data_IF_572149452223
#
_entry.id   IF_572149452223
#
_cell.length_a   1.000
_cell.length_b   1.000
_cell.length_c   1.000
_cell.angle_alpha   90.00
_cell.angle_beta   90.00
_cell.angle_gamma   90.00
#
_symmetry.space_group_name_H-M   'P 1'
#
loop_
_entity.id
_entity.type
_entity.pdbx_description
1 polymer ?
#
# COMPACT_ATOMS: atom_id res chain seq x y z
N UNK A 1 -13.67 28.69 -35.11
CA UNK A 1 -12.49 28.79 -34.81
C UNK A 1 -12.63 29.01 -33.07
N UNK A 2 -13.75 28.74 -32.23
CA UNK A 2 -14.02 28.34 -31.20
C UNK A 2 -13.89 26.62 -31.13
N UNK A 3 -14.91 26.26 -31.96
CA UNK A 3 -15.37 24.77 -31.91
C UNK A 3 -14.34 23.51 -31.83
N UNK A 4 -12.94 24.24 -32.70
CA UNK A 4 -11.70 23.57 -32.89
C UNK A 4 -10.90 23.85 -31.36
N UNK A 5 -10.76 24.82 -30.85
CA UNK A 5 -10.23 25.48 -29.36
C UNK A 5 -10.93 24.04 -28.41
N UNK A 6 -12.20 24.41 -28.73
CA UNK A 6 -12.82 22.83 -27.61
C UNK A 6 -12.48 21.92 -27.79
N UNK A 7 -12.68 21.18 -29.54
CA UNK A 7 -12.23 20.24 -29.27
C UNK A 7 -10.56 19.71 -28.78
N UNK A 8 -9.79 20.34 -29.07
CA UNK A 8 -8.79 20.58 -28.21
C UNK A 8 -8.53 20.30 -26.39
N UNK A 9 -9.42 20.96 -26.04
CA UNK A 9 -9.14 21.05 -24.86
C UNK A 9 -10.20 19.80 -24.36
N UNK A 10 -10.88 19.00 -24.79
CA UNK A 10 -11.62 17.68 -24.90
C UNK A 10 -10.79 16.60 -24.86
N UNK A 11 -9.91 16.73 -26.01
CA UNK A 11 -8.69 15.77 -26.39
C UNK A 11 -7.90 15.70 -24.92
N UNK A 12 -7.19 16.97 -24.32
CA UNK A 12 -6.51 16.77 -23.27
C UNK A 12 -7.16 16.64 -21.68
N UNK A 13 -8.44 16.91 -22.02
CA UNK A 13 -9.22 16.19 -20.56
C UNK A 13 -9.38 14.64 -20.82
N UNK A 14 -9.55 14.09 -22.12
CA UNK A 14 -9.73 12.62 -22.26
C UNK A 14 -8.29 12.27 -21.71
N UNK A 15 -7.04 12.20 -22.09
CA UNK A 15 -5.88 11.94 -21.54
C UNK A 15 -6.06 12.32 -20.18
N UNK A 16 -6.21 12.82 -19.29
CA UNK A 16 -5.39 13.33 -18.51
C UNK A 16 -6.26 12.65 -17.55
N UNK A 17 -7.35 12.27 -17.63
CA UNK A 17 -8.63 11.42 -16.97
C UNK A 17 -8.00 10.05 -16.69
N UNK A 18 -7.62 9.54 -18.02
CA UNK A 18 -6.70 8.60 -18.55
C UNK A 18 -5.51 8.69 -17.55
N UNK A 19 -4.97 9.15 -17.38
CA UNK A 19 -3.40 9.20 -16.90
C UNK A 19 -4.16 9.01 -15.39
N UNK A 20 -4.75 9.78 -14.75
CA UNK A 20 -5.50 9.51 -13.57
C UNK A 20 -5.57 8.34 -13.08
N UNK A 21 -6.78 7.39 -14.09
CA UNK A 21 -7.46 6.82 -13.90
C UNK A 21 -5.71 5.20 -13.93
N UNK A 22 -4.71 5.29 -14.44
CA UNK A 22 -3.88 4.34 -14.35
C UNK A 22 -3.19 4.63 -13.39
N UNK A 23 -2.86 5.92 -12.70
CA UNK A 23 -2.00 6.11 -11.61
C UNK A 23 -2.66 5.68 -10.06
N UNK A 24 -4.39 5.77 -10.19
CA UNK A 24 -5.27 4.94 -9.35
C UNK A 24 -5.04 3.65 -9.35
N UNK A 25 -4.93 2.80 -10.85
CA UNK A 25 -4.77 1.39 -10.70
C UNK A 25 -3.46 1.27 -10.23
N UNK A 26 -2.55 2.00 -10.30
CA UNK A 26 -0.95 1.75 -9.85
C UNK A 26 -0.63 1.65 -8.83
N UNK A 27 -1.76 2.64 -8.06
CA UNK A 27 -1.66 2.48 -6.68
C UNK A 27 -1.93 2.06 -5.64
N UNK A 28 -3.52 1.18 -6.44
CA UNK A 28 -4.12 0.08 -5.81
C UNK A 28 -3.03 -1.17 -5.64
N UNK A 29 -3.10 -1.55 -7.12
CA UNK A 29 -2.02 -2.64 -7.41
C UNK A 29 -0.60 -2.66 -6.45
N UNK A 30 0.07 -1.33 -6.05
CA UNK A 30 1.06 -1.07 -5.20
C UNK A 30 0.58 -2.05 -3.43
N UNK A 31 -0.30 -1.01 -3.04
CA UNK A 31 -1.36 -1.24 -1.51
C UNK A 31 -1.37 -3.02 -2.05
N UNK A 32 -2.16 -3.43 -2.80
CA UNK A 32 -2.39 -5.07 -3.09
C UNK A 32 -0.84 -5.89 -2.52
N UNK A 33 0.24 -5.31 -3.71
CA UNK A 33 1.41 -6.13 -3.60
C UNK A 33 1.80 -6.24 -2.10
N UNK A 34 1.96 -5.07 -1.23
CA UNK A 34 2.56 -4.72 -0.08
C UNK A 34 1.55 -5.39 0.78
N UNK A 35 0.47 -5.68 0.95
CA UNK A 35 -0.34 -6.39 1.49
C UNK A 35 -0.16 -7.98 1.32
N UNK A 36 0.26 -8.59 0.61
CA UNK A 36 0.44 -9.69 0.01
C UNK A 36 1.97 -10.00 0.53
N UNK A 37 3.00 -8.98 0.58
CA UNK A 37 4.59 -9.05 0.90
C UNK A 37 4.02 -9.18 2.16
N UNK A 38 3.20 -8.40 2.96
CA UNK A 38 3.52 -8.03 4.47
C UNK A 38 2.72 -10.17 5.06
N UNK A 39 2.11 -10.26 4.60
CA UNK A 39 1.19 -11.70 4.64
C UNK A 39 2.48 -13.19 4.82
N UNK A 40 3.52 -12.84 3.97
CA UNK A 40 4.19 -13.61 3.88
C UNK A 40 5.52 -13.44 5.16
N UNK A 41 5.89 -12.37 5.14
CA UNK A 41 6.74 -11.61 6.66
C UNK A 41 6.08 -12.54 7.76
N UNK A 42 4.61 -12.15 7.81
CA UNK A 42 4.15 -12.42 8.97
C UNK A 42 4.20 -14.42 8.88
N UNK A 43 3.79 -14.81 8.34
CA UNK A 43 3.78 -16.64 8.23
C UNK A 43 5.40 -17.10 8.03
N UNK A 44 6.10 -15.95 7.91
CA UNK A 44 7.53 -16.33 8.64
C UNK A 44 8.40 -15.96 10.04
N UNK A 45 7.29 -15.27 10.65
CA UNK A 45 7.42 -14.41 11.80
C UNK A 45 7.27 -16.42 12.64
N UNK A 46 8.27 -16.92 13.10
CA UNK A 46 8.22 -18.26 13.61
C UNK A 46 7.24 -18.26 14.72
N UNK A 47 6.89 -18.89 15.71
CA UNK A 47 5.89 -18.98 16.96
C UNK A 47 6.77 -18.29 17.74
N UNK A 48 6.07 -17.39 18.59
CA UNK A 48 7.16 -16.98 19.50
C UNK A 48 7.08 -18.21 20.46
N UNK A 49 8.85 -18.57 20.85
CA UNK A 49 9.18 -19.41 21.53
C UNK A 49 9.59 -18.76 23.22
N UNK A 50 8.40 -18.63 23.60
CA UNK A 50 8.32 -17.99 24.97
C UNK A 50 8.86 -18.87 25.87
N UNK A 51 10.05 -18.86 26.73
CA UNK A 51 10.34 -19.77 27.75
C UNK A 51 9.56 -20.01 29.48
N UNK A 52 9.66 -20.75 29.61
CA UNK A 52 8.77 -21.48 30.42
C UNK A 52 8.72 -20.60 31.64
N UNK A 53 9.33 -19.59 32.07
CA UNK A 53 9.13 -18.28 32.98
C UNK A 53 9.25 -17.12 32.29
N UNK A 54 8.90 -16.68 30.87
CA UNK A 54 8.71 -15.62 30.89
C UNK A 54 7.63 -14.60 31.91
N UNK A 55 8.38 -13.32 32.28
CA UNK A 55 7.14 -12.65 32.93
C UNK A 55 7.91 -13.15 34.52
N UNK A 56 8.39 -14.46 34.82
CA UNK A 56 8.98 -14.25 36.10
C UNK A 56 10.17 -13.84 36.78
N UNK A 57 10.76 -13.18 36.49
CA UNK A 57 11.64 -12.34 36.93
C UNK A 57 10.92 -10.85 36.89
N UNK A 58 10.44 -10.50 38.45
CA UNK A 58 9.94 -9.31 38.43
C UNK A 58 11.95 -8.89 38.98
N UNK A 59 12.77 -7.55 38.37
CA UNK A 59 13.77 -7.23 39.10
C UNK A 59 13.41 -6.18 40.18
N UNK A 60 13.12 -6.48 41.03
CA UNK A 60 13.23 -5.99 42.20
C UNK A 60 14.60 -5.00 43.04
N UNK A 61 14.83 -3.74 42.56
CA UNK A 61 15.86 -3.09 43.16
C UNK A 61 15.64 -3.09 44.04
N UNK A 62 16.90 -3.47 45.44
CA UNK A 62 16.83 -3.16 46.29
C UNK A 62 17.93 -2.38 46.76
#
# INVERSE_FOLDING_TARGET
MDISAVSGVVSGLAQEQTAMAVSMQVLRKAIDIEAASTLQLLQTVAPASNPPNLGNAVDIKV
#
